data_IF_702139649746
#
_entry.id   IF_702139649746
#
_cell.length_a   1.000
_cell.length_b   1.000
_cell.length_c   1.000
_cell.angle_alpha   90.00
_cell.angle_beta   90.00
_cell.angle_gamma   90.00
#
_symmetry.space_group_name_H-M   'P 1'
#
loop_
_entity.id
_entity.type
_entity.pdbx_description
1 polymer ?
#
# COMPACT_ATOMS: atom_id res chain seq x y z
N UNK A 1 -15.43 -15.24 13.85
CA UNK A 1 -16.06 -14.36 13.62
C UNK A 1 -15.58 -14.07 12.32
N UNK A 2 -14.32 -13.53 11.93
CA UNK A 2 -14.09 -13.06 10.89
C UNK A 2 -14.82 -14.11 9.26
N UNK A 3 -13.60 -15.33 9.65
CA UNK A 3 -14.30 -16.83 9.04
C UNK A 3 -15.67 -16.90 8.48
N UNK A 4 -16.67 -16.49 9.62
CA UNK A 4 -18.00 -16.59 9.11
C UNK A 4 -18.72 -15.37 8.59
N UNK A 5 -18.05 -14.41 8.51
CA UNK A 5 -18.71 -12.99 7.43
C UNK A 5 -18.26 -13.22 6.12
N UNK A 6 -16.87 -13.75 6.53
CA UNK A 6 -15.81 -13.89 5.12
C UNK A 6 -14.72 -12.49 5.27
N UNK A 7 -14.92 -11.70 5.64
CA UNK A 7 -13.98 -10.71 5.94
C UNK A 7 -14.07 -10.03 7.22
N UNK A 8 -12.71 -9.51 8.00
CA UNK A 8 -12.72 -8.81 8.80
C UNK A 8 -13.90 -7.54 9.17
N UNK A 9 -13.59 -6.75 8.18
CA UNK A 9 -14.71 -5.59 8.51
C UNK A 9 -16.23 -6.00 8.14
N UNK A 10 -16.45 -7.07 7.95
CA UNK A 10 -18.03 -7.36 7.43
C UNK A 10 -18.88 -7.69 9.23
N UNK A 11 -17.36 -8.47 9.76
CA UNK A 11 -17.54 -9.21 10.60
C UNK A 11 -17.71 -7.49 11.98
N UNK A 12 -16.97 -6.65 11.64
CA UNK A 12 -16.66 -5.54 13.00
C UNK A 12 -17.71 -4.49 12.34
N UNK A 13 -18.57 -4.79 11.04
CA UNK A 13 -19.94 -3.88 11.03
C UNK A 13 -21.22 -4.67 11.38
N UNK A 14 -21.23 -5.71 11.42
CA UNK A 14 -22.11 -5.74 11.79
C UNK A 14 -22.45 -6.33 13.69
N UNK A 15 -20.56 -5.85 14.65
CA UNK A 15 -20.96 -6.02 15.86
C UNK A 15 -21.74 -4.71 15.44
N UNK A 16 -20.90 -3.39 14.95
CA UNK A 16 -21.15 -2.26 15.01
C UNK A 16 -22.88 -1.86 15.03
N UNK A 17 -23.40 -2.61 14.00
CA UNK A 17 -24.44 -2.72 13.91
C UNK A 17 -25.53 -3.53 15.30
N UNK A 18 -25.30 -4.29 16.21
CA UNK A 18 -25.69 -5.16 16.90
C UNK A 18 -25.66 -4.03 18.10
N UNK A 19 -24.45 -3.62 17.91
CA UNK A 19 -24.44 -2.59 19.46
C UNK A 19 -25.11 -0.87 18.90
N UNK A 20 -25.70 -1.22 17.92
CA UNK A 20 -26.28 0.37 17.39
C UNK A 20 -25.04 1.46 17.81
N UNK A 21 -23.95 1.42 17.23
CA UNK A 21 -22.72 2.39 17.63
C UNK A 21 -22.44 2.64 16.61
N UNK A 22 -21.93 3.88 16.56
CA UNK A 22 -20.90 4.26 14.99
C UNK A 22 -19.29 4.23 15.40
N UNK A 23 -19.17 4.38 16.70
CA UNK A 23 -17.81 3.96 17.22
C UNK A 23 -17.80 2.30 18.61
N UNK A 24 -16.40 1.63 17.58
CA UNK A 24 -16.59 0.57 18.58
C UNK A 24 -15.16 0.24 19.40
N UNK A 25 -15.33 0.05 20.37
CA UNK A 25 -14.13 -0.24 21.12
C UNK A 25 -13.90 -1.49 21.01
N UNK A 26 -12.82 -2.16 21.06
CA UNK A 26 -12.32 -3.84 21.06
C UNK A 26 -11.08 -4.21 21.32
N UNK A 27 -11.17 -5.24 21.70
CA UNK A 27 -9.62 -5.71 22.16
C UNK A 27 -9.53 -6.74 21.18
N UNK A 28 -8.41 -6.47 20.12
CA UNK A 28 -7.87 -7.48 19.43
C UNK A 28 -6.63 -8.24 19.57
N UNK A 29 -7.35 -9.34 20.41
CA UNK A 29 -5.49 -10.32 20.78
C UNK A 29 -5.46 -9.05 22.07
N UNK A 30 -3.40 -8.57 21.93
CA UNK A 30 -3.41 -8.12 23.26
C UNK A 30 -3.57 -6.84 22.73
N UNK A 31 -3.97 -6.27 21.44
CA UNK A 31 -4.21 -5.13 21.27
C UNK A 31 -5.46 -4.33 21.56
N UNK A 32 -5.54 -3.25 21.83
CA UNK A 32 -6.79 -2.17 21.75
C UNK A 32 -6.69 -1.36 20.79
N UNK A 33 -8.32 -1.67 20.06
CA UNK A 33 -8.70 -1.09 18.84
C UNK A 33 -9.56 -0.53 18.93
N UNK A 34 -10.05 0.94 18.40
CA UNK A 34 -10.92 1.46 17.93
C UNK A 34 -11.40 1.52 16.38
N UNK A 35 -12.71 0.84 16.12
CA UNK A 35 -13.16 1.71 14.51
C UNK A 35 -14.22 2.31 14.56
N UNK A 36 -13.81 2.82 13.82
CA UNK A 36 -14.81 4.28 13.43
C UNK A 36 -15.66 3.95 12.33
N UNK A 37 -16.73 4.14 12.33
CA UNK A 37 -17.87 4.39 11.20
C UNK A 37 -18.61 5.69 11.21
N UNK A 38 -19.14 5.60 9.65
CA UNK A 38 -19.52 7.15 9.03
C UNK A 38 -18.67 7.79 8.51
N UNK A 39 -19.14 9.32 7.66
CA UNK A 39 -18.25 9.93 6.72
C UNK A 39 -17.70 10.92 7.46
N UNK A 40 -18.37 11.57 9.04
CA UNK A 40 -18.22 12.85 9.91
C UNK A 40 -17.34 12.01 10.41
N UNK A 41 -16.97 11.06 11.94
CA UNK A 41 -16.52 10.80 12.37
C UNK A 41 -15.13 10.04 11.57
N UNK A 42 -15.17 9.49 10.40
CA UNK A 42 -13.71 9.23 9.55
C UNK A 42 -13.05 10.17 9.29
N UNK A 43 -13.74 11.82 9.14
CA UNK A 43 -13.33 12.67 8.45
C UNK A 43 -12.48 13.27 10.02
N UNK A 44 -13.17 13.19 10.88
CA UNK A 44 -12.27 14.02 12.57
C UNK A 44 -11.02 13.39 12.70
N UNK A 45 -11.34 11.58 12.35
CA UNK A 45 -9.97 10.89 12.43
C UNK A 45 -8.98 11.08 12.16
N UNK A 46 -9.25 10.99 10.65
CA UNK A 46 -8.66 11.68 9.62
C UNK A 46 -7.92 12.98 9.41
N UNK A 47 -8.13 13.86 10.21
CA UNK A 47 -7.96 15.01 9.87
C UNK A 47 -7.57 15.97 11.63
N UNK A 48 -7.75 15.25 12.49
CA UNK A 48 -7.45 15.92 13.87
C UNK A 48 -5.81 15.29 14.25
N UNK A 49 -4.68 16.25 14.79
CA UNK A 49 -3.55 15.82 14.84
C UNK A 49 -3.26 14.55 15.81
N UNK A 50 -4.58 14.61 16.54
CA UNK A 50 -4.37 13.80 17.86
C UNK A 50 -4.19 12.08 17.50
N UNK A 51 -4.79 11.79 15.95
CA UNK A 51 -5.30 10.84 15.37
C UNK A 51 -3.68 10.44 14.22
N UNK A 52 -2.95 11.49 14.05
CA UNK A 52 -1.70 11.22 12.75
C UNK A 52 -0.80 9.98 13.47
N UNK A 53 -0.92 9.43 14.20
CA UNK A 53 0.25 8.65 14.72
C UNK A 53 0.28 7.40 14.34
N UNK A 54 1.05 6.31 14.21
CA UNK A 54 1.09 4.93 13.66
C UNK A 54 1.32 4.07 14.54
N UNK A 55 0.66 2.93 14.62
CA UNK A 55 0.34 1.63 15.47
C UNK A 55 1.97 1.29 15.68
N UNK A 56 2.22 0.87 16.76
CA UNK A 56 3.43 0.23 17.31
C UNK A 56 3.24 -1.21 17.52
N UNK A 57 2.59 -1.65 16.56
CA UNK A 57 2.46 -3.27 16.57
C UNK A 57 3.39 -4.20 16.47
N UNK A 58 3.31 -5.72 15.80
CA UNK A 58 4.11 -6.74 16.44
C UNK A 58 4.53 -6.45 14.30
N UNK A 59 3.73 -6.59 13.83
CA UNK A 59 3.51 -6.51 12.25
C UNK A 59 4.59 -4.82 11.76
N UNK A 60 3.97 -4.23 12.56
CA UNK A 60 4.55 -3.03 12.09
C UNK A 60 6.44 -3.15 11.91
N UNK A 61 6.70 -3.31 13.46
CA UNK A 61 8.25 -3.77 14.08
C UNK A 61 8.94 -4.88 12.60
N UNK A 62 8.10 -6.11 12.20
CA UNK A 62 8.77 -6.89 11.81
C UNK A 62 8.99 -6.95 10.31
N UNK A 63 8.48 -5.67 9.82
CA UNK A 63 8.83 -4.79 8.47
C UNK A 63 9.49 -3.99 8.54
N UNK A 64 10.21 -3.71 9.79
CA UNK A 64 11.13 -2.79 9.90
C UNK A 64 12.12 -3.08 10.85
N UNK A 65 12.49 -4.40 11.00
CA UNK A 65 14.11 -4.99 11.24
C UNK A 65 13.61 -5.10 12.89
N UNK A 66 12.50 -4.98 13.25
CA UNK A 66 12.16 -4.41 15.02
C UNK A 66 12.09 -3.16 15.29
N UNK A 67 12.42 -2.41 14.68
CA UNK A 67 12.52 -0.93 14.62
C UNK A 67 11.08 -0.38 13.90
N UNK A 68 10.97 1.17 14.04
CA UNK A 68 9.86 1.91 13.94
C UNK A 68 10.57 2.99 12.83
N UNK A 69 10.82 2.02 11.44
CA UNK A 69 11.55 3.23 11.13
C UNK A 69 11.06 3.49 9.38
N UNK A 70 11.81 4.36 8.76
CA UNK A 70 10.90 4.86 6.71
C UNK A 70 9.27 5.23 7.16
N UNK A 71 9.02 5.52 5.89
CA UNK A 71 8.00 6.64 5.65
C UNK A 71 6.90 6.07 6.10
N UNK A 72 6.62 4.74 6.02
CA UNK A 72 4.95 3.98 6.46
C UNK A 72 5.24 3.94 8.01
N UNK A 73 6.12 3.57 8.44
CA UNK A 73 5.78 2.77 9.86
C UNK A 73 6.95 4.05 11.24
N UNK A 74 7.69 4.76 10.96
CA UNK A 74 7.94 5.84 11.73
C UNK A 74 6.86 6.86 11.98
N UNK A 75 6.83 7.61 13.14
CA UNK A 75 6.07 8.23 13.97
C UNK A 75 6.58 9.26 14.24
N UNK A 76 5.55 10.36 15.07
CA UNK A 76 6.93 11.76 15.40
C UNK A 76 7.40 12.52 14.37
N UNK A 77 7.85 13.05 15.20
CA UNK A 77 9.14 14.17 14.38
C UNK A 77 9.76 13.20 13.40
N UNK A 78 10.40 11.94 13.51
CA UNK A 78 10.81 10.97 12.13
C UNK A 78 10.49 11.41 11.39
N UNK A 79 8.93 10.52 11.24
CA UNK A 79 7.97 10.37 10.20
C UNK A 79 7.93 12.11 9.53
N UNK A 80 7.53 13.10 9.93
CA UNK A 80 7.64 13.90 9.35
C UNK A 80 8.71 14.57 8.35
N UNK A 81 10.13 14.74 9.29
CA UNK A 81 11.23 14.85 8.34
C UNK A 81 11.43 13.83 6.72
N UNK A 82 10.96 12.20 7.42
CA UNK A 82 11.35 11.30 6.27
C UNK A 82 9.93 11.53 5.32
N UNK A 83 8.67 12.29 5.62
CA UNK A 83 8.17 12.32 4.79
C UNK A 83 8.29 14.11 3.78
N UNK A 84 8.61 15.15 4.26
CA UNK A 84 8.96 15.91 3.68
C UNK A 84 10.21 15.65 2.70
N UNK A 85 11.28 14.98 3.12
CA UNK A 85 12.73 14.46 2.39
C UNK A 85 11.70 14.00 1.34
N UNK A 86 11.19 12.64 1.07
CA UNK A 86 10.34 12.07 -0.02
C UNK A 86 9.48 12.51 -1.18
N UNK A 87 8.65 13.34 -0.17
CA UNK A 87 7.69 14.11 -1.31
C UNK A 87 8.76 15.62 -1.67
N UNK A 88 9.65 16.02 -1.18
CA UNK A 88 10.48 16.79 -1.75
C UNK A 88 11.03 16.42 -3.10
N UNK A 89 11.59 15.11 -2.63
CA UNK A 89 12.41 14.45 -3.94
C UNK A 89 11.97 13.85 -4.57
N UNK A 90 10.83 13.47 -4.70
CA UNK A 90 10.28 12.73 -5.40
C UNK A 90 9.47 13.68 -6.41
N UNK A 91 8.84 14.89 -6.07
CA UNK A 91 8.51 16.54 -6.85
C UNK A 91 9.84 16.79 -8.09
N UNK A 92 10.94 16.57 -6.71
CA UNK A 92 12.20 17.46 -8.09
C UNK A 92 12.36 16.10 -8.83
N UNK A 93 11.85 14.77 -8.83
CA UNK A 93 12.46 13.73 -9.94
C UNK A 93 11.14 13.55 -11.23
N UNK A 94 10.32 14.63 -11.10
CA UNK A 94 9.01 14.63 -11.60
C UNK A 94 7.84 13.85 -11.44
N UNK A 95 7.65 13.27 -10.37
CA UNK A 95 6.36 12.89 -9.97
C UNK A 95 5.56 13.76 -9.66
N UNK A 96 3.69 13.56 -10.22
CA UNK A 96 2.92 14.56 -10.83
C UNK A 96 3.47 15.09 -11.61
N UNK A 97 4.16 15.26 -12.07
CA UNK A 97 4.42 16.13 -13.29
C UNK A 97 4.73 15.50 -14.86
N UNK A 98 4.78 16.24 -16.07
CA UNK A 98 4.55 15.63 -17.29
C UNK A 98 5.38 14.42 -17.82
N UNK A 99 7.21 14.57 -17.03
CA UNK A 99 7.59 13.37 -16.79
C UNK A 99 7.18 12.34 -16.47
N UNK A 100 6.29 12.48 -15.18
CA UNK A 100 5.64 10.73 -14.91
C UNK A 100 4.61 10.47 -16.00
N UNK A 101 3.70 11.48 -16.45
CA UNK A 101 3.21 11.11 -17.65
C UNK A 101 3.76 10.52 -18.81
N UNK A 102 4.41 11.36 -19.03
CA UNK A 102 5.83 10.33 -20.46
C UNK A 102 6.53 8.63 -19.95
N UNK A 103 6.37 8.79 -18.30
CA UNK A 103 6.99 7.24 -17.95
C UNK A 103 6.38 6.25 -18.43
N UNK A 104 5.03 7.07 -17.84
CA UNK A 104 3.91 6.10 -17.66
C UNK A 104 3.43 5.20 -18.95
N UNK A 105 3.64 6.39 -19.65
CA UNK A 105 3.02 6.30 -21.73
C UNK A 105 4.15 5.16 -21.77
N UNK A 106 5.24 5.45 -21.93
CA UNK A 106 6.07 4.59 -22.38
C UNK A 106 6.02 3.15 -21.85
N UNK A 107 6.06 2.90 -20.87
CA UNK A 107 5.59 1.31 -20.05
C UNK A 107 4.66 0.97 -20.85
N UNK A 108 3.32 2.00 -20.89
CA UNK A 108 1.50 1.35 -21.56
C UNK A 108 2.65 1.02 -22.93
N UNK A 109 2.80 1.68 -23.43
CA UNK A 109 3.58 1.22 -25.02
C UNK A 109 3.86 -0.51 -25.48
N UNK A 110 4.98 -0.29 -24.32
CA UNK A 110 5.25 -1.46 -24.20
C UNK A 110 4.21 -3.18 -23.87
N UNK A 111 3.72 -2.18 -22.85
CA UNK A 111 2.42 -3.39 -22.47
C UNK A 111 1.46 -3.69 -23.65
N UNK A 112 0.83 -2.81 -24.83
CA UNK A 112 0.31 -2.74 -25.75
C UNK A 112 0.92 -3.56 -26.58
N UNK A 113 2.28 -3.53 -26.93
CA UNK A 113 2.94 -4.09 -27.68
C UNK A 113 3.22 -5.87 -27.46
N UNK A 114 3.33 -6.11 -25.72
CA UNK A 114 3.77 -7.23 -25.39
C UNK A 114 2.29 -8.40 -25.76
N UNK A 115 0.94 -7.22 -25.37
CA UNK A 115 -0.29 -8.10 -25.77
C UNK A 115 -0.75 -8.69 -27.51
N UNK A 116 -0.38 -7.57 -28.07
CA UNK A 116 -0.40 -7.42 -29.09
C UNK A 116 0.04 -8.94 -30.22
N UNK A 117 1.80 -8.76 -29.41
CA UNK A 117 2.49 -10.11 -29.82
C UNK A 117 2.04 -11.38 -29.57
N UNK A 118 1.36 -11.59 -28.47
CA UNK A 118 1.36 -12.74 -27.63
C UNK A 118 0.37 -13.92 -28.18
N UNK A 119 -0.05 -13.77 -29.62
CA UNK A 119 -0.42 -14.54 -30.37
C UNK A 119 -1.41 -15.88 -29.91
N UNK A 120 -2.26 -15.00 -29.26
CA UNK A 120 -3.52 -15.40 -28.59
C UNK A 120 -3.45 -16.37 -27.90
N UNK A 121 -2.11 -16.44 -26.75
CA UNK A 121 -1.73 -17.13 -25.57
C UNK A 121 -2.68 -16.18 -24.55
N UNK A 122 -3.22 -17.17 -23.35
CA UNK A 122 -3.66 -16.42 -22.07
C UNK A 122 -2.96 -15.48 -22.01
N UNK A 123 -3.27 -14.39 -20.90
CA UNK A 123 -2.20 -13.29 -20.66
C UNK A 123 -3.12 -12.93 -18.74
N UNK A 124 -2.36 -13.15 -17.88
CA UNK A 124 -2.81 -12.90 -16.58
C UNK A 124 -2.47 -11.13 -16.60
N UNK A 125 -4.17 -10.30 -16.77
CA UNK A 125 -3.56 -8.61 -16.48
C UNK A 125 -3.40 -8.47 -15.17
N UNK A 126 -2.98 -9.48 -14.11
CA UNK A 126 -2.47 -9.12 -12.75
C UNK A 126 -0.93 -8.60 -13.24
N UNK A 127 -0.77 -9.88 -13.64
CA UNK A 127 1.41 -9.87 -13.55
C UNK A 127 1.84 -8.73 -14.41
N UNK A 128 0.94 -8.91 -15.80
CA UNK A 128 1.38 -7.33 -16.85
C UNK A 128 1.31 -5.96 -16.03
N UNK A 129 0.09 -6.12 -15.70
CA UNK A 129 0.08 -4.57 -14.85
C UNK A 129 0.63 -4.17 -13.75
N UNK A 130 1.23 -5.46 -13.08
CA UNK A 130 2.04 -5.30 -11.77
C UNK A 130 3.44 -4.91 -12.08
N UNK A 131 4.00 -5.57 -13.28
CA UNK A 131 5.15 -5.58 -13.86
C UNK A 131 5.27 -3.77 -14.68
N UNK A 132 4.63 -3.20 -14.67
CA UNK A 132 4.51 -1.94 -15.90
C UNK A 132 4.24 -0.90 -14.52
N UNK A 133 3.79 -0.98 -13.50
CA UNK A 133 3.52 -0.47 -11.88
C UNK A 133 5.10 -0.32 -11.66
N UNK A 134 5.82 -1.54 -11.65
CA UNK A 134 6.52 -1.57 -10.87
C UNK A 134 8.00 -0.82 -11.38
N UNK A 135 7.83 -1.33 -12.67
CA UNK A 135 8.91 -0.29 -13.86
C UNK A 135 8.89 1.53 -14.13
N UNK A 136 8.06 1.50 -13.35
CA UNK A 136 7.74 3.19 -13.03
C UNK A 136 8.17 3.66 -12.20
N UNK A 137 7.58 2.77 -10.85
CA UNK A 137 7.91 3.11 -9.58
C UNK A 137 9.49 2.84 -9.44
N UNK A 138 9.96 1.77 -9.98
CA UNK A 138 11.41 1.37 -9.91
C UNK A 138 12.21 2.85 -10.84
N UNK A 139 12.21 3.10 -12.14
CA UNK A 139 12.78 4.27 -12.24
C UNK A 139 12.57 5.72 -11.49
N UNK A 140 11.17 5.91 -10.60
CA UNK A 140 11.69 7.16 -9.67
C UNK A 140 12.39 6.31 -8.48
N UNK A 141 12.86 5.63 -8.40
CA UNK A 141 13.47 5.33 -6.68
C UNK A 141 15.26 4.97 -7.09
N UNK A 142 15.03 4.41 -8.17
CA UNK A 142 16.56 3.42 -8.39
C UNK A 142 17.45 4.77 -9.73
N UNK A 143 16.35 5.11 -10.38
CA UNK A 143 16.77 6.44 -11.83
C UNK A 143 17.63 5.46 -13.24
N UNK A 144 17.14 4.26 -13.02
CA UNK A 144 17.20 3.30 -13.96
C UNK A 144 16.03 2.64 -14.31
N UNK A 145 16.04 1.74 -15.62
CA UNK A 145 14.93 0.52 -15.44
C UNK A 145 15.53 -0.63 -14.87
N UNK A 146 14.69 -1.43 -14.24
CA UNK A 146 14.92 -2.79 -13.98
C UNK A 146 14.79 -3.98 -15.08
N UNK A 147 16.11 -5.20 -14.59
CA UNK A 147 16.24 -5.77 -15.71
C UNK A 147 15.06 -6.78 -15.87
N UNK A 148 14.52 -7.78 -16.57
CA UNK A 148 13.19 -8.17 -16.67
C UNK A 148 13.45 -9.14 -15.62
N UNK A 149 14.41 -10.19 -15.47
CA UNK A 149 14.61 -11.63 -14.62
C UNK A 149 14.63 -11.41 -13.05
N UNK A 150 15.14 -9.89 -12.76
CA UNK A 150 15.41 -9.04 -11.64
C UNK A 150 13.75 -9.02 -11.43
N UNK A 151 12.96 -8.19 -12.05
CA UNK A 151 11.54 -8.06 -12.13
C UNK A 151 10.47 -8.95 -11.99
N UNK A 152 10.70 -9.71 -12.77
CA UNK A 152 10.00 -11.56 -12.65
C UNK A 152 10.23 -11.87 -10.73
N UNK A 153 11.55 -12.00 -10.39
CA UNK A 153 11.77 -12.22 -9.18
C UNK A 153 11.14 -11.64 -8.48
N UNK A 154 11.10 -10.43 -8.47
CA UNK A 154 10.95 -9.18 -7.29
C UNK A 154 9.18 -9.22 -7.27
N UNK A 155 8.39 -9.50 -8.00
CA UNK A 155 7.37 -9.62 -8.55
C UNK A 155 6.88 -11.25 -7.36
N UNK A 156 7.60 -12.35 -8.02
CA UNK A 156 7.17 -12.92 -7.05
C UNK A 156 7.62 -13.33 -5.24
N UNK A 157 8.54 -12.34 -4.95
CA UNK A 157 8.74 -12.33 -3.56
C UNK A 157 7.79 -12.17 -3.22
N UNK A 158 7.35 -10.25 -3.58
CA UNK A 158 6.00 -9.90 -3.62
C UNK A 158 4.45 -10.55 -3.49
N UNK A 159 4.62 -11.43 -4.35
CA UNK A 159 3.47 -12.66 -4.36
C UNK A 159 3.15 -13.50 -3.53
N UNK A 160 4.71 -14.23 -2.76
CA UNK A 160 5.42 -15.18 -1.90
C UNK A 160 4.74 -14.35 -0.44
N UNK A 161 5.26 -13.40 -0.36
CA UNK A 161 4.83 -12.68 0.85
C UNK A 161 3.44 -12.11 1.24
N UNK A 162 2.74 -12.26 0.31
CA UNK A 162 1.28 -11.43 0.39
C UNK A 162 0.61 -12.54 0.75
N UNK A 163 1.10 -14.37 0.19
CA UNK A 163 0.58 -15.64 0.44
C UNK A 163 0.64 -15.86 2.36
N UNK A 164 1.75 -15.57 2.67
CA UNK A 164 1.98 -15.72 3.83
C UNK A 164 1.60 -15.01 4.68
N UNK A 165 0.96 -13.50 4.69
CA UNK A 165 0.64 -12.59 5.62
C UNK A 165 -1.22 -12.89 5.61
N UNK A 166 -1.79 -13.50 4.56
CA UNK A 166 -2.92 -13.34 3.92
C UNK A 166 -3.67 -14.66 5.05
#
# INVERSE_FOLDING_TARGET
>A
MSKLHGSQWKALSQIAKEYSTQVLGLKLGSELVVVVYGDRNIRQVLMEPEFEGRPNSFFIRLRCFGKRMGITSADGPLWREHRKFAVKHLKNVGFGKASMEREIQQEMTKLVAYIRNNNSKPISPKSILAAAVMNVLWKYVAGESIEEDRLKLLLELLSARSKAFS
#
